data_IF_196449712607
#
_entry.id   IF_196449712607
#
_cell.length_a   1.000
_cell.length_b   1.000
_cell.length_c   1.000
_cell.angle_alpha   90.00
_cell.angle_beta   90.00
_cell.angle_gamma   90.00
#
_symmetry.space_group_name_H-M   'P 1'
#
loop_
_entity.id
_entity.type
_entity.pdbx_description
1 polymer ?
#
# COMPACT_ATOMS: atom_id res chain seq x y z
N UNK A 1 43.09 2.11 -15.76
CA UNK A 1 44.21 1.51 -16.19
C UNK A 1 44.47 0.15 -15.68
N UNK A 2 44.03 -0.77 -15.94
CA UNK A 2 44.06 -1.99 -17.43
C UNK A 2 43.76 -2.63 -17.48
N UNK A 3 43.44 -2.65 -18.51
CA UNK A 3 42.55 -4.32 -19.80
C UNK A 3 44.33 -5.12 -19.74
N UNK A 4 43.76 -6.34 -19.62
CA UNK A 4 45.03 -7.25 -19.76
C UNK A 4 44.09 -8.26 -21.02
N UNK A 5 43.77 -7.77 -22.69
CA UNK A 5 43.31 -8.74 -23.56
C UNK A 5 45.03 -9.16 -23.91
N UNK A 6 45.01 -10.47 -23.95
CA UNK A 6 45.99 -11.25 -24.50
C UNK A 6 45.78 -11.44 -26.00
N UNK A 7 46.95 -11.28 -26.39
CA UNK A 7 47.21 -11.56 -27.97
C UNK A 7 47.54 -12.47 -28.10
N UNK A 8 46.91 -13.15 -29.49
CA UNK A 8 47.25 -14.43 -30.28
C UNK A 8 48.29 -14.03 -31.27
N UNK A 9 49.02 -15.72 -31.32
CA UNK A 9 50.29 -14.89 -32.44
C UNK A 9 49.96 -16.19 -33.72
N UNK A 10 49.01 -14.80 -34.64
CA UNK A 10 49.36 -15.31 -35.97
C UNK A 10 49.75 -14.03 -36.87
N UNK A 11 50.64 -13.91 -36.96
CA UNK A 11 51.41 -12.52 -37.70
C UNK A 11 50.52 -12.60 -38.98
N UNK A 12 49.71 -11.70 -39.31
CA UNK A 12 49.65 -11.05 -40.64
C UNK A 12 48.96 -9.63 -40.75
N UNK A 13 49.87 -8.57 -41.31
CA UNK A 13 49.39 -7.13 -41.12
C UNK A 13 48.86 -7.37 -42.52
N UNK A 14 47.86 -6.53 -42.97
CA UNK A 14 47.78 -5.84 -44.04
C UNK A 14 47.01 -4.31 -44.07
N UNK A 15 47.38 -3.40 -43.99
CA UNK A 15 46.64 -2.00 -43.94
C UNK A 15 46.38 -2.11 -45.93
N UNK A 16 45.55 -0.90 -45.95
CA UNK A 16 45.16 -0.23 -46.93
C UNK A 16 45.05 -0.94 -48.94
N UNK A 17 43.73 -0.92 -49.34
CA UNK A 17 43.29 0.38 -50.32
C UNK A 17 41.81 0.18 -51.00
N UNK A 18 41.52 1.28 -51.25
CA UNK A 18 40.39 1.79 -51.86
C UNK A 18 40.09 1.83 -53.45
N UNK A 19 39.23 1.23 -53.87
CA UNK A 19 38.28 1.60 -55.09
C UNK A 19 37.93 0.98 -55.10
N UNK A 20 36.69 0.48 -56.03
CA UNK A 20 35.65 0.14 -57.22
C UNK A 20 33.97 0.57 -57.26
N UNK A 21 33.81 1.24 -57.72
CA UNK A 21 32.19 1.37 -58.32
C UNK A 21 32.03 0.50 -59.26
N UNK A 22 30.61 -0.17 -59.41
CA UNK A 22 29.74 0.16 -60.24
C UNK A 22 28.80 -0.54 -59.91
N UNK A 23 27.33 -0.54 -60.68
CA UNK A 23 26.92 0.30 -61.75
C UNK A 23 26.01 -1.30 -62.03
N UNK A 24 24.75 -1.30 -61.75
CA UNK A 24 23.74 -1.77 -62.56
C UNK A 24 23.68 -3.26 -63.35
N UNK A 25 22.56 -4.08 -62.63
CA UNK A 25 21.58 -4.93 -63.21
C UNK A 25 20.39 -5.62 -63.07
N UNK A 26 19.34 -4.40 -63.54
CA UNK A 26 17.98 -4.97 -63.58
C UNK A 26 17.88 -6.51 -64.31
N UNK A 27 17.07 -7.19 -63.81
CA UNK A 27 16.48 -8.64 -64.33
C UNK A 27 15.08 -8.63 -63.59
N UNK A 28 14.54 -8.56 -64.33
CA UNK A 28 12.81 -9.29 -63.94
C UNK A 28 12.91 -10.80 -64.05
N UNK A 29 12.23 -11.20 -62.72
CA UNK A 29 12.06 -12.57 -63.24
C UNK A 29 10.12 -12.13 -62.93
N UNK A 30 9.64 -13.28 -63.53
CA UNK A 30 8.44 -13.02 -63.86
C UNK A 30 7.37 -13.86 -62.78
N UNK A 31 5.96 -13.35 -62.82
CA UNK A 31 5.09 -13.91 -62.01
C UNK A 31 4.81 -15.36 -62.15
N UNK A 32 5.14 -16.28 -61.37
CA UNK A 32 4.17 -17.47 -61.76
C UNK A 32 2.97 -17.37 -60.60
N UNK A 33 1.99 -17.17 -60.74
CA UNK A 33 1.03 -17.32 -59.69
C UNK A 33 0.57 -18.73 -59.74
N UNK A 34 0.78 -19.30 -58.84
CA UNK A 34 0.28 -20.85 -57.96
C UNK A 34 -1.20 -20.10 -57.44
N UNK A 35 -2.02 -21.22 -57.19
CA UNK A 35 -3.34 -20.87 -56.70
C UNK A 35 -3.15 -21.30 -55.32
N UNK A 36 -3.05 -20.05 -54.25
CA UNK A 36 -3.36 -20.06 -53.00
C UNK A 36 -4.50 -20.46 -52.54
N UNK A 37 -4.59 -21.90 -52.29
CA UNK A 37 -5.36 -22.42 -51.23
C UNK A 37 -5.49 -21.85 -50.23
N UNK A 38 -6.04 -20.91 -50.28
CA UNK A 38 -7.33 -20.20 -48.71
C UNK A 38 -8.26 -20.27 -48.73
N UNK A 39 -8.71 -21.45 -48.56
CA UNK A 39 -9.57 -21.86 -47.86
C UNK A 39 -9.37 -22.87 -46.32
N UNK A 40 -9.97 -22.42 -45.22
CA UNK A 40 -10.21 -22.93 -44.23
C UNK A 40 -10.00 -22.52 -42.64
N UNK A 41 -8.90 -21.25 -42.70
CA UNK A 41 -9.19 -21.37 -41.26
C UNK A 41 -9.29 -19.31 -40.89
N UNK A 42 -9.71 -19.29 -41.31
CA UNK A 42 -10.52 -17.42 -41.01
C UNK A 42 -11.53 -17.26 -39.72
N UNK A 43 -12.07 -18.77 -39.48
CA UNK A 43 -12.87 -18.68 -38.62
C UNK A 43 -12.03 -18.78 -36.88
N UNK A 44 -12.52 -18.13 -35.96
CA UNK A 44 -11.89 -17.70 -34.81
C UNK A 44 -10.49 -17.47 -34.72
N UNK A 45 -9.87 -15.99 -34.95
CA UNK A 45 -8.78 -15.26 -34.79
C UNK A 45 -9.36 -14.09 -33.71
N UNK A 46 -10.14 -14.65 -33.07
CA UNK A 46 -10.30 -13.69 -32.17
C UNK A 46 -10.24 -13.36 -30.66
N UNK A 47 -8.87 -12.18 -31.09
CA UNK A 47 -7.64 -12.28 -29.89
C UNK A 47 -8.43 -12.25 -28.62
N UNK A 48 -7.47 -13.53 -28.11
CA UNK A 48 -8.22 -13.87 -26.14
C UNK A 48 -7.69 -12.12 -25.80
N UNK A 49 -8.65 -11.05 -25.64
CA UNK A 49 -8.19 -9.83 -24.56
C UNK A 49 -8.68 -9.93 -23.05
N UNK A 50 -7.68 -10.44 -22.88
CA UNK A 50 -7.97 -10.30 -20.92
C UNK A 50 -8.24 -8.92 -20.87
N UNK A 51 -9.34 -8.85 -19.91
CA UNK A 51 -9.67 -7.18 -19.25
C UNK A 51 -8.58 -7.53 -17.93
N UNK A 52 -8.12 -5.82 -17.76
CA UNK A 52 -7.35 -5.90 -16.93
C UNK A 52 -8.29 -5.99 -15.24
N UNK A 53 -7.91 -6.05 -14.02
CA UNK A 53 -8.25 -6.04 -12.93
C UNK A 53 -8.11 -4.83 -12.65
N UNK A 54 -9.62 -3.59 -12.31
CA UNK A 54 -8.43 -2.67 -11.71
C UNK A 54 -8.86 -2.92 -10.19
N UNK A 55 -7.72 -1.83 -9.36
CA UNK A 55 -8.44 -1.82 -8.03
C UNK A 55 -9.36 -0.97 -7.24
N UNK A 56 -9.91 -0.15 -8.11
CA UNK A 56 -11.13 0.65 -8.19
C UNK A 56 -12.16 -0.17 -8.41
N UNK A 57 -12.15 -0.99 -9.28
CA UNK A 57 -13.56 -1.82 -9.34
C UNK A 57 -13.69 -2.99 -7.82
N UNK A 58 -12.66 -3.07 -7.03
CA UNK A 58 -12.02 -4.05 -5.75
C UNK A 58 -12.65 -3.24 -4.90
N UNK A 59 -12.55 -2.15 -4.94
CA UNK A 59 -13.59 -1.46 -3.78
C UNK A 59 -14.80 -1.16 -3.58
N UNK A 60 -15.26 -1.19 -4.54
CA UNK A 60 -16.79 -1.20 -4.70
C UNK A 60 -17.31 -2.22 -4.70
N UNK A 61 -17.19 -3.37 -3.96
CA UNK A 61 -17.25 -4.67 -3.37
C UNK A 61 -17.82 -4.83 -2.38
N UNK A 62 -18.90 -4.81 -2.23
CA UNK A 62 -19.96 -4.92 -1.29
C UNK A 62 -18.81 -5.42 0.19
N UNK A 63 -18.09 -6.53 0.34
CA UNK A 63 -17.53 -6.86 1.66
C UNK A 63 -16.31 -6.16 1.18
N UNK A 64 -15.76 -5.23 0.96
CA UNK A 64 -14.87 -3.91 0.81
C UNK A 64 -15.94 -3.00 1.50
N UNK A 65 -16.70 -2.48 0.99
CA UNK A 65 -17.56 -1.42 1.46
C UNK A 65 -17.85 -1.59 3.11
N UNK A 66 -18.51 -3.26 3.43
CA UNK A 66 -18.68 -3.32 4.73
C UNK A 66 -17.54 -3.08 5.71
N UNK A 67 -16.27 -3.60 5.03
CA UNK A 67 -14.68 -3.39 5.97
C UNK A 67 -14.60 -1.76 6.39
N UNK A 68 -15.32 -1.04 5.27
CA UNK A 68 -14.50 0.53 5.12
C UNK A 68 -15.93 1.18 6.22
N UNK A 69 -16.82 0.80 6.47
CA UNK A 69 -17.68 0.88 7.57
C UNK A 69 -17.09 0.47 9.10
N UNK A 70 -16.95 -0.68 9.35
CA UNK A 70 -16.39 -1.25 10.42
C UNK A 70 -15.19 -0.49 10.47
N UNK A 71 -14.18 -0.29 9.74
CA UNK A 71 -13.23 1.24 10.28
C UNK A 71 -13.86 2.32 10.92
N UNK A 72 -14.57 2.38 10.37
CA UNK A 72 -15.10 3.93 10.38
C UNK A 72 -15.93 4.04 11.66
N UNK A 73 -16.77 3.19 12.17
CA UNK A 73 -17.54 2.82 13.65
C UNK A 73 -16.12 2.68 14.42
N UNK A 74 -14.90 1.63 14.48
CA UNK A 74 -13.81 1.61 15.47
C UNK A 74 -13.07 3.08 15.31
N UNK A 75 -12.84 3.54 14.45
CA UNK A 75 -12.62 5.00 14.70
C UNK A 75 -13.13 5.64 15.67
N UNK A 76 -14.38 6.15 15.51
CA UNK A 76 -15.46 6.65 16.55
C UNK A 76 -15.27 6.11 17.56
N UNK A 77 -15.11 4.46 18.25
CA UNK A 77 -15.22 4.20 19.30
C UNK A 77 -14.08 5.16 19.62
N UNK A 78 -12.74 4.43 19.43
CA UNK A 78 -11.88 5.00 20.03
C UNK A 78 -11.75 6.35 20.32
N UNK A 79 -12.23 7.46 19.46
CA UNK A 79 -11.77 8.37 19.65
C UNK A 79 -13.07 8.84 21.23
N UNK A 80 -14.40 8.40 21.19
CA UNK A 80 -14.68 8.34 22.45
C UNK A 80 -14.34 7.82 23.53
N UNK A 81 -13.16 6.89 23.01
CA UNK A 81 -12.60 6.26 24.34
C UNK A 81 -11.66 6.97 25.08
N UNK A 82 -11.12 7.74 24.08
CA UNK A 82 -9.50 8.96 24.03
C UNK A 82 -10.67 10.21 24.82
N UNK A 83 -11.64 10.73 24.23
CA UNK A 83 -12.37 11.91 25.06
C UNK A 83 -12.44 11.43 26.37
N UNK A 84 -13.16 10.20 26.75
CA UNK A 84 -13.43 10.36 28.22
C UNK A 84 -12.15 10.07 28.86
N UNK A 85 -11.09 9.44 28.61
CA UNK A 85 -9.78 9.45 29.26
C UNK A 85 -9.16 10.76 29.76
N UNK A 86 -9.50 11.73 28.36
CA UNK A 86 -8.91 13.59 28.94
C UNK A 86 -9.67 13.88 29.55
N UNK A 87 -11.10 13.99 30.07
CA UNK A 87 -12.20 14.16 30.54
C UNK A 87 -11.74 13.49 32.42
N UNK A 88 -11.16 12.23 32.21
CA UNK A 88 -10.41 11.59 33.59
C UNK A 88 -9.34 12.44 34.02
N UNK A 89 -8.89 12.49 33.37
CA UNK A 89 -7.47 13.07 33.98
C UNK A 89 -7.62 14.42 34.31
N UNK A 90 -8.27 15.18 33.51
CA UNK A 90 -9.13 16.93 33.72
C UNK A 90 -9.09 16.96 35.09
N UNK A 91 -10.21 16.18 35.22
CA UNK A 91 -11.47 15.83 36.33
C UNK A 91 -10.47 15.68 37.61
N UNK A 92 -9.66 14.66 37.46
CA UNK A 92 -8.33 13.99 38.92
C UNK A 92 -7.75 15.63 38.98
N UNK A 93 -7.24 16.26 37.71
CA UNK A 93 -6.42 17.24 37.50
C UNK A 93 -6.75 18.45 38.96
N UNK A 94 -8.16 18.71 38.05
CA UNK A 94 -8.80 19.77 39.20
C UNK A 94 -9.06 19.42 40.61
N UNK A 95 -9.70 18.27 40.98
CA UNK A 95 -10.04 17.91 41.88
C UNK A 95 -8.24 18.04 43.12
N UNK A 96 -7.28 17.93 42.29
CA UNK A 96 -6.12 18.42 43.04
C UNK A 96 -5.24 19.59 43.53
N UNK A 97 -5.66 20.85 42.73
CA UNK A 97 -5.94 22.13 42.32
C UNK A 97 -6.70 22.70 43.41
N UNK A 98 -8.44 22.09 43.52
CA UNK A 98 -8.76 22.18 44.62
C UNK A 98 -8.74 21.93 46.19
N UNK A 99 -7.99 20.47 46.47
CA UNK A 99 -7.23 20.33 47.64
C UNK A 99 -6.50 21.31 48.13
N UNK A 100 -5.53 21.34 47.36
CA UNK A 100 -4.02 22.44 47.34
C UNK A 100 -4.68 23.82 47.82
N UNK A 101 -5.64 24.41 46.94
CA UNK A 101 -6.13 25.74 47.53
C UNK A 101 -6.90 25.70 48.49
N UNK A 102 -8.04 24.44 48.91
CA UNK A 102 -8.51 24.61 49.66
C UNK A 102 -7.82 24.42 51.15
N UNK A 103 -6.53 23.57 51.35
CA UNK A 103 -5.46 23.60 52.05
C UNK A 103 -5.00 24.71 52.51
N UNK A 104 -4.27 25.42 51.14
CA UNK A 104 -3.76 26.48 51.56
C UNK A 104 -4.42 27.81 52.29
N UNK A 105 -5.99 27.92 51.85
CA UNK A 105 -6.77 28.64 52.64
C UNK A 105 -7.25 28.63 54.08
N UNK A 106 -7.24 27.50 54.14
CA UNK A 106 -7.04 26.68 55.66
C UNK A 106 -5.94 27.01 56.13
N UNK A 107 -4.77 27.04 55.76
CA UNK A 107 -3.33 27.00 56.72
C UNK A 107 -3.71 29.03 56.27
N UNK A 108 -3.95 29.67 55.54
CA UNK A 108 -3.83 31.11 55.65
C UNK A 108 -4.22 31.39 57.10
N UNK A 109 -5.90 31.13 57.08
CA UNK A 109 -6.84 31.37 57.81
C UNK A 109 -6.45 31.07 59.32
N UNK A 110 -5.77 29.72 59.07
CA UNK A 110 -5.21 29.85 61.08
C UNK A 110 -4.12 30.58 61.30
N UNK A 111 -3.31 30.65 60.21
CA UNK A 111 -2.33 31.75 60.53
C UNK A 111 -2.45 33.12 60.71
N UNK A 112 -3.50 33.62 60.05
CA UNK A 112 -4.02 35.30 60.13
C UNK A 112 -4.74 35.33 61.69
N UNK A 113 -6.09 33.96 61.86
CA UNK A 113 -6.43 34.24 63.36
C UNK A 113 -5.34 34.32 64.20
N UNK A 114 -4.33 32.87 64.15
CA UNK A 114 -3.03 33.00 65.54
C UNK A 114 -2.41 34.41 65.02
N UNK A 115 -1.75 35.20 64.15
CA UNK A 115 -1.74 36.56 64.30
C UNK A 115 -2.74 37.32 65.24
N UNK A 116 -3.41 37.29 65.22
CA UNK A 116 -4.87 38.54 65.49
C UNK A 116 -4.32 38.37 66.91
N UNK A 117 -4.57 36.57 67.43
CA UNK A 117 -4.63 36.26 68.32
C UNK A 117 -2.90 36.98 69.08
N UNK A 118 -1.97 36.71 68.55
CA UNK A 118 -0.74 36.98 69.58
C UNK A 118 -0.70 38.85 69.72
N UNK A 119 -1.58 39.27 68.71
CA UNK A 119 -1.82 41.26 68.81
C UNK A 119 -2.67 41.86 69.91
N UNK A 120 -3.42 40.32 70.58
CA UNK A 120 -4.46 40.66 71.51
C UNK A 120 -3.68 40.84 73.22
N UNK A 121 -2.60 39.83 73.22
CA UNK A 121 -1.90 39.70 74.37
C UNK A 121 -0.63 40.59 74.97
N UNK A 122 -0.35 41.30 74.51
CA UNK A 122 0.76 42.40 75.09
C UNK A 122 -0.29 43.51 76.05
N UNK A 123 -0.09 43.43 77.42
CA UNK A 123 -0.04 44.04 78.29
C UNK A 123 0.39 45.58 78.35
N UNK A 124 -0.46 46.60 78.29
CA UNK A 124 -0.22 48.53 78.22
C UNK A 124 0.56 48.30 79.41
N UNK A 125 2.20 48.34 78.99
CA UNK A 125 2.82 49.62 80.04
C UNK A 125 3.25 50.77 79.66
N UNK A 126 3.25 51.63 80.50
CA UNK A 126 3.29 52.96 79.59
C UNK A 126 4.72 53.89 79.50
N UNK A 127 5.05 54.92 78.94
CA UNK A 127 5.59 56.50 79.03
C UNK A 127 7.30 55.81 79.36
N UNK A 128 7.75 56.25 78.56
CA UNK A 128 9.01 58.13 78.09
C UNK A 128 9.49 58.15 77.55
N UNK A 129 8.95 59.11 76.39
CA UNK A 129 9.67 60.39 76.21
C UNK A 129 11.07 60.80 75.48
N UNK A 130 10.89 61.73 74.68
CA UNK A 130 11.52 62.37 73.67
C UNK A 130 12.41 61.82 72.56
N UNK A 131 12.82 62.27 71.32
CA UNK A 131 13.38 61.82 70.22
C UNK A 131 13.14 61.89 68.81
N UNK A 132 12.67 63.44 68.55
CA UNK A 132 12.18 64.08 67.06
C UNK A 132 13.99 63.73 65.97
N UNK A 133 13.91 62.74 65.21
CA UNK A 133 14.42 63.13 63.78
C UNK A 133 13.79 62.33 62.56
N UNK A 134 13.19 63.18 61.75
CA UNK A 134 12.81 62.76 60.53
C UNK A 134 14.06 62.10 59.83
N UNK A 135 13.89 60.70 59.35
CA UNK A 135 14.61 60.13 58.17
C UNK A 135 13.22 59.45 57.31
N UNK A 136 13.09 59.98 56.23
CA UNK A 136 12.52 59.77 55.15
C UNK A 136 13.59 58.68 54.80
N UNK A 137 13.04 57.32 54.63
CA UNK A 137 14.12 56.63 54.12
C UNK A 137 12.95 56.11 52.90
N UNK A 138 12.98 56.24 52.01
CA UNK A 138 13.31 55.98 50.68
C UNK A 138 13.01 53.80 50.88
N UNK A 139 11.29 54.00 50.44
CA UNK A 139 11.14 52.31 50.46
C UNK A 139 11.71 51.85 49.30
N UNK A 140 12.38 51.06 49.08
CA UNK A 140 13.31 50.26 48.59
C UNK A 140 12.24 49.18 48.01
N UNK A 141 11.78 48.80 47.11
CA UNK A 141 10.90 47.65 46.49
C UNK A 141 12.08 46.33 46.50
N UNK A 142 13.62 46.48 47.06
CA UNK A 142 14.64 45.36 47.20
C UNK A 142 14.33 44.31 47.92
N UNK A 143 13.49 44.15 49.18
CA UNK A 143 13.32 43.06 50.27
C UNK A 143 12.19 43.20 50.61
N UNK A 144 11.51 42.58 49.56
CA UNK A 144 9.85 41.46 50.44
C UNK A 144 10.79 40.27 50.43
N UNK A 145 11.38 40.00 51.52
CA UNK A 145 11.74 38.75 52.07
C UNK A 145 10.46 37.98 52.16
N UNK A 146 10.23 36.69 50.91
CA UNK A 146 9.28 36.14 50.75
C UNK A 146 9.22 35.19 52.15
N UNK A 147 8.29 35.67 52.41
CA UNK A 147 7.88 34.79 53.76
C UNK A 147 8.35 33.03 53.18
N UNK A 148 9.24 32.04 54.25
CA UNK A 148 9.27 30.99 54.60
C UNK A 148 7.87 30.17 53.99
N UNK A 149 6.77 30.87 54.31
CA UNK A 149 5.28 29.71 53.85
C UNK A 149 5.08 29.91 52.22
N UNK A 150 5.43 31.67 51.82
CA UNK A 150 5.00 31.52 50.46
C UNK A 150 6.10 31.02 49.45
N UNK A 151 7.41 30.88 49.77
CA UNK A 151 8.55 30.38 49.26
C UNK A 151 8.02 28.45 49.11
N UNK A 152 7.54 27.90 50.19
CA UNK A 152 6.80 26.14 50.47
C UNK A 152 5.96 25.91 49.74
N UNK A 153 4.57 27.60 49.64
CA UNK A 153 3.46 27.15 48.31
C UNK A 153 3.72 26.87 47.26
N UNK A 154 4.84 28.39 46.70
CA UNK A 154 5.41 28.45 45.03
C UNK A 154 6.00 27.37 44.79
N UNK A 155 6.90 26.33 45.70
CA UNK A 155 7.27 25.41 45.41
C UNK A 155 6.26 23.83 45.25
N UNK A 156 5.26 24.04 46.41
CA UNK A 156 4.53 22.84 46.22
C UNK A 156 3.32 22.98 44.66
N UNK A 157 3.19 24.90 44.52
CA UNK A 157 2.47 24.72 43.43
C UNK A 157 3.07 24.31 41.61
N UNK A 158 4.85 24.82 41.94
CA UNK A 158 5.23 24.12 40.86
C UNK A 158 5.64 22.87 40.30
N UNK A 159 5.72 22.16 41.71
CA UNK A 159 5.58 20.47 41.68
C UNK A 159 4.26 19.85 40.88
N UNK A 160 3.08 20.56 41.42
CA UNK A 160 1.62 20.08 41.32
C UNK A 160 1.54 20.12 39.76
N UNK A 161 1.84 21.68 39.27
CA UNK A 161 2.00 22.02 37.94
C UNK A 161 2.65 21.17 36.90
N UNK A 162 3.88 21.06 37.67
CA UNK A 162 4.82 19.74 36.97
C UNK A 162 4.26 18.51 36.63
N UNK A 163 3.64 17.92 37.89
CA UNK A 163 3.24 16.26 37.43
C UNK A 163 1.62 16.60 36.70
N UNK A 164 0.78 17.61 36.66
CA UNK A 164 -0.08 17.40 35.67
C UNK A 164 0.63 17.82 34.12
N UNK A 165 1.73 18.48 34.28
CA UNK A 165 1.95 18.21 32.70
C UNK A 165 2.52 16.94 31.89
N UNK A 166 3.04 16.21 33.19
CA UNK A 166 3.72 15.06 32.82
C UNK A 166 2.97 13.81 32.74
N UNK A 167 1.20 14.34 33.29
CA UNK A 167 0.55 13.01 33.31
C UNK A 167 -0.36 13.68 31.63
N UNK A 168 -0.68 14.74 31.94
CA UNK A 168 -1.47 14.78 30.40
C UNK A 168 -0.38 15.14 29.37
N UNK A 169 1.04 15.31 29.21
CA UNK A 169 2.03 14.78 28.03
C UNK A 169 2.08 13.41 27.93
N UNK A 170 2.31 12.36 28.83
CA UNK A 170 1.92 10.65 29.30
C UNK A 170 1.06 9.90 28.03
N UNK A 171 -0.46 11.23 28.91
CA UNK A 171 -1.89 10.74 28.17
C UNK A 171 -1.94 11.11 26.78
N UNK A 172 -1.66 12.02 26.35
CA UNK A 172 -1.27 12.71 24.87
C UNK A 172 -0.39 11.62 23.71
N UNK A 173 0.91 11.31 24.36
CA UNK A 173 1.31 10.30 23.79
C UNK A 173 1.03 8.86 23.67
N UNK A 174 0.28 8.35 24.93
CA UNK A 174 -0.59 7.20 25.29
C UNK A 174 -0.96 7.21 23.42
N UNK A 175 -2.51 8.44 23.63
CA UNK A 175 -3.45 8.19 22.97
C UNK A 175 -2.74 8.58 21.27
N UNK A 176 -1.59 9.19 21.52
CA UNK A 176 -1.31 8.99 19.52
C UNK A 176 -0.87 7.69 19.02
N UNK A 177 0.12 6.80 19.98
CA UNK A 177 0.53 5.73 20.09
C UNK A 177 -0.90 4.84 19.44
N UNK A 178 -1.56 4.56 20.49
CA UNK A 178 -3.07 3.97 19.98
C UNK A 178 -3.23 4.14 18.69
N UNK A 179 -3.82 5.79 18.24
CA UNK A 179 -4.10 5.84 17.04
C UNK A 179 -3.50 6.01 15.70
N UNK A 180 -2.19 5.24 16.22
CA UNK A 180 -1.20 5.08 15.16
C UNK A 180 -1.14 3.85 14.84
N UNK A 181 -1.41 2.57 15.93
CA UNK A 181 -1.32 1.82 15.65
C UNK A 181 -2.58 1.28 15.08
N UNK A 182 -3.91 1.63 15.22
CA UNK A 182 -5.28 1.75 15.03
C UNK A 182 -5.13 1.76 13.47
N UNK A 183 -4.48 3.04 12.54
CA UNK A 183 -4.29 3.19 11.56
C UNK A 183 -3.80 2.12 10.55
N UNK A 184 -2.08 1.55 11.27
CA UNK A 184 -1.46 0.87 11.05
C UNK A 184 -2.57 -0.81 10.63
N UNK A 185 -3.06 -1.21 11.77
CA UNK A 185 -4.05 -2.09 11.24
C UNK A 185 -5.08 -2.45 10.72
N UNK A 186 -5.99 -0.97 10.38
CA UNK A 186 -7.00 -0.77 9.34
C UNK A 186 -6.30 -0.43 7.92
N UNK A 187 -5.27 -0.37 7.55
CA UNK A 187 -4.48 -0.75 6.09
C UNK A 187 -4.03 -1.98 6.02
N UNK A 188 -3.76 -2.67 7.14
CA UNK A 188 -3.37 -4.08 6.71
C UNK A 188 -4.41 -5.04 6.41
N UNK A 189 -5.47 -4.36 7.14
CA UNK A 189 -7.04 -4.92 6.99
C UNK A 189 -7.23 -4.97 5.15
N UNK A 190 -7.30 -3.79 4.94
CA UNK A 190 -7.78 -3.68 3.71
C UNK A 190 -6.76 -3.65 2.42
N UNK A 191 -5.75 -3.75 2.84
CA UNK A 191 -4.49 -4.46 1.78
C UNK A 191 -5.32 -6.24 1.75
N UNK A 192 -4.80 -6.55 3.02
CA UNK A 192 -5.42 -8.29 2.94
C UNK A 192 -6.92 -8.43 2.40
N UNK A 193 -7.85 -7.53 2.84
CA UNK A 193 -8.98 -8.27 1.69
C UNK A 193 -9.22 -7.76 0.84
N UNK A 194 -8.31 -6.53 0.33
CA UNK A 194 -8.62 -6.08 -1.78
C UNK A 194 -7.15 -7.37 -1.97
N UNK A 195 -6.38 -8.13 -1.57
CA UNK A 195 -5.64 -9.11 -2.17
C UNK A 195 -6.44 -10.21 -2.20
N UNK A 196 -7.21 -10.78 -1.24
CA UNK A 196 -8.03 -12.20 -0.78
C UNK A 196 -9.35 -11.78 -2.75
N UNK A 197 -9.41 -10.79 -2.55
CA UNK A 197 -10.86 -10.54 -3.60
C UNK A 197 -10.10 -10.48 -4.70
N UNK A 198 -8.95 -9.93 -5.25
CA UNK A 198 -8.11 -9.65 -6.53
C UNK A 198 -7.68 -11.39 -6.74
N UNK A 199 -7.66 -11.78 -5.92
CA UNK A 199 -6.91 -13.59 -6.13
C UNK A 199 -7.77 -14.39 -6.29
N UNK A 200 -9.32 -13.93 -6.18
CA UNK A 200 -10.51 -14.32 -6.66
C UNK A 200 -10.96 -14.23 -7.89
N UNK A 201 -11.12 -13.12 -8.13
CA UNK A 201 -11.43 -12.73 -9.48
C UNK A 201 -10.31 -13.20 -10.41
N UNK A 202 -8.80 -13.03 -10.13
CA UNK A 202 -7.89 -13.37 -11.11
C UNK A 202 -7.81 -15.23 -11.31
N UNK A 203 -8.65 -15.54 -10.06
CA UNK A 203 -8.63 -17.66 -10.53
C UNK A 203 -10.03 -17.59 -11.31
N UNK A 204 -10.38 -17.07 -10.85
CA UNK A 204 -12.07 -17.15 -11.77
C UNK A 204 -12.02 -16.60 -13.34
N UNK A 205 -10.61 -15.90 -13.68
CA UNK A 205 -10.46 -15.10 -15.08
C UNK A 205 -9.62 -16.17 -16.00
N UNK A 206 -8.99 -17.04 -14.52
CA UNK A 206 -7.84 -18.36 -15.09
C UNK A 206 -8.88 -19.41 -15.44
N UNK A 207 -10.08 -19.90 -14.86
CA UNK A 207 -10.96 -20.93 -15.34
C UNK A 207 -11.62 -20.55 -16.56
N UNK A 208 -12.00 -19.33 -16.60
CA UNK A 208 -12.60 -18.78 -17.68
C UNK A 208 -11.94 -19.33 -19.11
N UNK A 209 -10.38 -18.61 -18.94
CA UNK A 209 -9.90 -18.84 -20.01
C UNK A 209 -9.47 -20.28 -20.26
N UNK A 210 -9.28 -21.54 -19.55
CA UNK A 210 -9.21 -22.43 -19.55
C UNK A 210 -10.32 -23.51 -20.61
N UNK A 211 -11.54 -22.89 -19.41
CA UNK A 211 -12.68 -23.28 -20.44
C UNK A 211 -12.87 -23.46 -21.72
N UNK A 212 -12.08 -21.88 -22.29
CA UNK A 212 -12.41 -21.84 -23.49
C UNK A 212 -11.28 -22.23 -24.46
N UNK A 213 -10.21 -22.43 -23.73
CA UNK A 213 -9.13 -23.25 -24.20
C UNK A 213 -10.18 -25.10 -24.61
N UNK A 214 -10.31 -25.64 -23.49
CA UNK A 214 -11.14 -26.93 -24.32
C UNK A 214 -12.75 -26.98 -24.68
N UNK A 215 -12.71 -25.90 -25.34
CA UNK A 215 -14.04 -25.49 -26.14
C UNK A 215 -13.28 -25.04 -27.60
N UNK A 216 -12.12 -24.36 -27.73
CA UNK A 216 -11.29 -24.31 -29.04
C UNK A 216 -10.79 -25.60 -29.64
N UNK A 217 -10.08 -26.57 -28.42
CA UNK A 217 -9.75 -27.82 -28.54
C UNK A 217 -11.03 -28.95 -29.21
N UNK A 218 -11.78 -29.23 -28.55
CA UNK A 218 -12.97 -30.08 -29.10
C UNK A 218 -13.37 -29.29 -30.44
N UNK A 219 -13.53 -27.78 -30.76
CA UNK A 219 -13.80 -27.49 -32.05
C UNK A 219 -12.75 -27.73 -33.43
N UNK A 220 -11.52 -27.94 -32.88
CA UNK A 220 -10.26 -28.31 -33.60
C UNK A 220 -10.62 -29.69 -33.85
N UNK A 221 -10.58 -30.36 -32.98
CA UNK A 221 -10.85 -31.79 -33.12
C UNK A 221 -12.32 -32.42 -34.20
N UNK A 222 -13.45 -31.43 -34.28
CA UNK A 222 -14.72 -31.78 -35.01
C UNK A 222 -14.28 -30.95 -36.70
N UNK A 223 -13.56 -30.10 -36.75
CA UNK A 223 -12.91 -29.47 -37.79
C UNK A 223 -12.17 -30.37 -38.42
N UNK A 224 -11.22 -31.25 -37.93
CA UNK A 224 -10.20 -32.34 -38.58
C UNK A 224 -11.17 -33.11 -38.60
N UNK A 225 -12.01 -33.91 -37.94
CA UNK A 225 -12.90 -34.62 -38.52
C UNK A 225 -13.34 -34.80 -39.82
N UNK A 226 -14.13 -33.60 -39.39
CA UNK A 226 -15.15 -33.57 -40.86
C UNK A 226 -14.24 -33.56 -42.02
N UNK A 227 -13.19 -32.39 -41.99
CA UNK A 227 -12.31 -32.13 -43.10
C UNK A 227 -11.58 -33.09 -43.63
N UNK A 228 -11.18 -34.64 -42.28
CA UNK A 228 -11.15 -35.76 -42.94
C UNK A 228 -11.92 -36.52 -43.79
N UNK A 229 -13.27 -36.34 -43.54
CA UNK A 229 -14.21 -37.06 -44.40
C UNK A 229 -14.77 -36.67 -45.56
N UNK A 230 -14.44 -34.99 -45.53
CA UNK A 230 -14.87 -34.13 -46.15
C UNK A 230 -13.47 -34.80 -48.23
N UNK A 231 -12.06 -34.93 -47.70
CA UNK A 231 -11.28 -34.79 -48.42
C UNK A 231 -11.15 -36.47 -48.67
N UNK A 232 -11.40 -37.38 -48.08
CA UNK A 232 -12.44 -38.69 -48.17
C UNK A 232 -13.37 -38.92 -49.40
N UNK A 233 -14.57 -37.77 -48.92
CA UNK A 233 -15.53 -37.91 -50.22
C UNK A 233 -14.97 -37.25 -51.82
N UNK A 234 -14.04 -36.63 -51.66
CA UNK A 234 -13.70 -35.73 -52.81
C UNK A 234 -13.02 -36.61 -53.40
N UNK A 235 -11.99 -37.66 -52.63
CA UNK A 235 -11.01 -38.87 -53.62
C UNK A 235 -12.03 -39.63 -54.49
N UNK A 236 -13.07 -40.15 -53.52
CA UNK A 236 -14.26 -41.14 -54.18
C UNK A 236 -14.62 -40.37 -55.15
N UNK A 237 -14.86 -38.90 -54.95
CA UNK A 237 -16.01 -38.76 -56.18
C UNK A 237 -15.17 -38.35 -57.44
N UNK A 238 -13.90 -38.36 -57.52
CA UNK A 238 -12.92 -37.94 -58.63
C UNK A 238 -12.94 -39.01 -59.60
N UNK A 239 -13.70 -38.58 -60.92
CA UNK A 239 -14.10 -39.38 -61.73
C UNK A 239 -12.69 -39.31 -62.82
N UNK A 240 -11.49 -38.80 -62.75
CA UNK A 240 -10.31 -39.19 -63.38
C UNK A 240 -9.59 -40.40 -62.58
N UNK A 241 -9.83 -40.66 -61.35
CA UNK A 241 -9.48 -41.97 -60.86
C UNK A 241 -9.91 -43.04 -61.03
N UNK A 242 -9.56 -44.18 -62.12
CA UNK A 242 -10.38 -45.12 -62.83
C UNK A 242 -10.23 -46.54 -61.81
N UNK A 243 -9.17 -46.59 -61.52
CA UNK A 243 -8.65 -47.61 -60.76
C UNK A 243 -9.09 -48.01 -59.46
N UNK A 244 -9.57 -48.84 -58.76
CA UNK A 244 -9.32 -49.01 -57.51
C UNK A 244 -7.70 -48.62 -56.45
N UNK A 245 -7.10 -49.45 -57.26
CA UNK A 245 -5.43 -49.52 -56.28
C UNK A 245 -4.73 -47.75 -56.43
N UNK A 246 -5.02 -46.65 -57.48
CA UNK A 246 -4.95 -45.67 -57.29
C UNK A 246 -5.77 -44.91 -56.32
N UNK A 247 -6.96 -45.11 -56.30
CA UNK A 247 -7.62 -44.23 -55.36
C UNK A 247 -7.42 -44.63 -54.12
N UNK A 248 -6.99 -46.07 -53.61
CA UNK A 248 -6.71 -46.84 -52.30
C UNK A 248 -4.87 -46.00 -51.93
N UNK A 249 -4.17 -45.70 -52.48
CA UNK A 249 -2.77 -45.03 -53.02
C UNK A 249 -3.21 -43.45 -52.96
N UNK A 250 -4.04 -43.18 -53.50
CA UNK A 250 -4.40 -41.16 -53.02
C UNK A 250 -4.98 -41.25 -51.64
N UNK A 251 -6.13 -42.01 -51.36
CA UNK A 251 -6.53 -41.75 -49.81
C UNK A 251 -5.12 -42.00 -48.86
N UNK A 252 -4.33 -43.35 -48.87
CA UNK A 252 -2.73 -42.93 -47.91
C UNK A 252 -2.61 -41.73 -47.90
N UNK A 253 -1.50 -41.59 -49.03
CA UNK A 253 -1.16 -40.36 -49.40
C UNK A 253 -1.77 -39.13 -48.96
N UNK A 254 -3.10 -38.44 -48.99
CA UNK A 254 -4.07 -37.68 -48.29
C UNK A 254 -4.04 -37.89 -46.74
N UNK A 255 -4.31 -39.35 -46.35
CA UNK A 255 -4.85 -39.13 -44.89
C UNK A 255 -3.02 -39.44 -44.01
N UNK A 256 -1.59 -39.47 -44.74
CA UNK A 256 -0.35 -39.31 -44.34
C UNK A 256 -0.56 -37.66 -44.49
N UNK A 257 -0.74 -37.01 -45.07
CA UNK A 257 -0.64 -35.24 -44.99
C UNK A 257 -1.57 -35.00 -44.24
N UNK A 258 -2.46 -35.44 -43.98
CA UNK A 258 -3.69 -34.74 -43.20
C UNK A 258 -3.47 -35.10 -41.69
N UNK A 259 -2.93 -36.29 -41.39
CA UNK A 259 -2.30 -36.36 -39.91
C UNK A 259 -1.31 -35.55 -39.66
N UNK A 260 -0.09 -35.16 -40.77
CA UNK A 260 0.85 -34.24 -40.52
C UNK A 260 0.24 -32.60 -40.01
N UNK A 261 -0.68 -32.27 -40.96
CA UNK A 261 -1.29 -30.91 -40.87
C UNK A 261 -2.27 -30.98 -39.52
N UNK A 262 -2.81 -32.31 -39.22
CA UNK A 262 -3.30 -32.77 -37.58
C UNK A 262 -2.59 -31.79 -36.59
N UNK A 263 -1.02 -32.64 -36.77
CA UNK A 263 -0.62 -32.55 -35.15
C UNK A 263 0.18 -30.96 -35.73
N UNK A 264 0.28 -30.32 -36.50
CA UNK A 264 0.86 -29.00 -36.69
C UNK A 264 -0.28 -28.27 -36.01
N UNK A 265 -1.49 -28.09 -36.79
CA UNK A 265 -2.56 -27.51 -36.05
C UNK A 265 -2.67 -27.55 -34.51
N UNK A 266 -2.58 -28.51 -33.94
CA UNK A 266 -2.57 -28.88 -32.43
C UNK A 266 -1.70 -28.52 -31.46
N UNK A 267 -0.30 -28.47 -32.54
CA UNK A 267 1.15 -28.10 -31.76
C UNK A 267 0.79 -26.53 -31.82
N UNK A 268 0.35 -25.95 -32.87
CA UNK A 268 -0.05 -24.27 -32.88
C UNK A 268 -0.98 -23.75 -31.98
N UNK A 269 -1.90 -24.32 -31.67
CA UNK A 269 -3.05 -24.01 -30.68
C UNK A 269 -2.79 -24.39 -29.29
N UNK A 270 -1.80 -25.67 -28.63
CA UNK A 270 -1.33 -25.50 -27.44
C UNK A 270 -0.16 -24.44 -27.07
N UNK A 271 0.66 -24.33 -28.04
CA UNK A 271 1.76 -23.29 -27.85
C UNK A 271 1.08 -21.73 -27.77
N UNK A 272 0.02 -21.76 -28.89
CA UNK A 272 -0.90 -20.29 -28.47
C UNK A 272 -1.68 -20.68 -27.34
N UNK A 273 -2.57 -21.36 -26.51
CA UNK A 273 -2.76 -21.66 -25.33
C UNK A 273 -1.79 -20.98 -24.02
N UNK A 274 -0.77 -21.87 -24.06
CA UNK A 274 0.43 -21.83 -22.98
C UNK A 274 0.86 -20.22 -22.91
N UNK A 275 1.12 -19.32 -24.16
CA UNK A 275 1.38 -18.35 -24.43
C UNK A 275 0.44 -16.93 -23.55
N UNK A 276 -0.74 -17.32 -23.50
CA UNK A 276 -2.01 -16.48 -23.46
C UNK A 276 -2.26 -17.20 -21.75
N UNK A 277 -1.74 -18.55 -21.25
CA UNK A 277 -1.49 -18.43 -19.77
C UNK A 277 -0.40 -17.91 -19.33
N UNK A 278 0.81 -17.85 -19.81
CA UNK A 278 1.90 -17.19 -19.27
C UNK A 278 1.68 -15.86 -19.31
N UNK A 279 0.87 -15.36 -20.33
CA UNK A 279 0.64 -13.66 -20.08
C UNK A 279 -0.53 -13.46 -19.44
N UNK A 280 -1.52 -13.74 -18.99
CA UNK A 280 -2.61 -13.74 -17.70
C UNK A 280 -1.52 -13.65 -16.45
N UNK A 281 -1.14 -15.03 -16.68
CA UNK A 281 -0.18 -15.35 -15.19
C UNK A 281 0.52 -14.07 -14.59
N UNK A 282 1.70 -13.66 -15.76
CA UNK A 282 2.32 -12.39 -15.84
C UNK A 282 1.69 -11.06 -15.20
N UNK A 283 0.38 -10.94 -16.40
CA UNK A 283 -0.35 -9.82 -15.59
C UNK A 283 -1.28 -9.63 -13.89
N UNK A 284 -1.30 -11.04 -13.66
CA UNK A 284 -1.62 -11.58 -12.45
C UNK A 284 -0.50 -10.83 -10.97
N UNK A 285 0.21 -11.24 -11.54
CA UNK A 285 1.73 -11.03 -11.09
C UNK A 285 1.94 -9.96 -10.65
N UNK A 286 2.01 -9.24 -11.80
CA UNK A 286 1.99 -7.43 -12.05
C UNK A 286 0.75 -6.87 -11.06
N UNK A 287 -0.02 -7.05 -11.01
CA UNK A 287 -1.11 -6.96 -10.08
C UNK A 287 -1.33 -6.53 -8.71
N UNK A 288 -0.87 -8.10 -7.92
CA UNK A 288 -0.62 -8.44 -6.86
C UNK A 288 0.67 -7.31 -6.54
N UNK A 289 2.01 -7.69 -7.62
CA UNK A 289 2.74 -6.45 -7.33
C UNK A 289 2.54 -5.51 -7.13
N UNK A 290 1.72 -4.64 -7.65
CA UNK A 290 1.69 -3.46 -7.53
C UNK A 290 0.69 -3.25 -6.23
N UNK A 291 -0.34 -3.84 -5.64
CA UNK A 291 -1.31 -3.92 -4.60
C UNK A 291 -0.29 -4.00 -3.67
N UNK A 292 0.65 -4.77 -3.57
CA UNK A 292 1.39 -4.71 -2.44
C UNK A 292 2.26 -3.34 -2.04
N UNK A 293 3.12 -2.96 -3.36
CA UNK A 293 3.82 -1.40 -3.12
C UNK A 293 2.79 -0.27 -2.87
N UNK A 294 1.44 -0.35 -3.33
CA UNK A 294 0.58 0.67 -2.72
C UNK A 294 0.15 0.31 -0.86
N UNK A 295 0.09 -1.17 -0.80
CA UNK A 295 -0.08 -1.10 0.83
C UNK A 295 0.80 -0.63 1.39
N UNK A 296 2.63 -1.11 1.06
CA UNK A 296 3.58 -0.65 2.00
C UNK A 296 3.97 1.16 1.46
N UNK A 297 3.65 1.74 0.81
CA UNK A 297 3.95 2.81 0.80
C UNK A 297 2.55 3.93 1.56
N UNK A 298 1.87 3.49 1.88
CA UNK A 298 0.39 3.16 2.89
C UNK A 298 1.26 3.20 3.92
N UNK A 299 1.38 2.08 4.67
CA UNK A 299 2.16 1.87 5.66
C UNK A 299 2.81 2.96 5.93
N UNK A 300 4.28 3.18 5.36
CA UNK A 300 5.45 3.88 5.54
C UNK A 300 5.15 5.58 5.35
N UNK A 301 3.37 6.25 4.73
CA UNK A 301 3.16 7.30 4.88
C UNK A 301 2.34 7.30 6.27
N UNK A 302 2.10 6.23 6.75
CA UNK A 302 1.83 6.24 8.33
C UNK A 302 2.15 6.28 9.07
N UNK A 303 3.78 5.48 9.13
CA UNK A 303 5.06 5.71 10.05
C UNK A 303 5.78 6.82 9.92
N UNK A 304 6.08 7.55 8.40
CA UNK A 304 6.69 8.84 8.69
C UNK A 304 5.94 9.49 9.24
N UNK A 305 4.43 10.17 9.18
CA UNK A 305 3.39 10.86 10.05
C UNK A 305 3.62 10.69 11.67
N UNK A 306 3.48 9.50 11.51
CA UNK A 306 3.53 9.59 13.31
C UNK A 306 4.98 9.74 13.91
N UNK A 307 5.79 9.36 12.97
CA UNK A 307 7.01 9.97 13.85
C UNK A 307 7.38 11.87 13.66
N UNK A 308 6.45 12.41 12.49
CA UNK A 308 6.81 13.74 12.53
C UNK A 308 5.61 14.17 13.64
N UNK A 309 4.85 13.75 13.89
CA UNK A 309 3.72 14.04 15.19
C UNK A 309 4.67 13.92 16.64
N UNK A 310 5.50 12.67 16.62
CA UNK A 310 6.13 12.81 17.66
C UNK A 310 7.11 13.52 18.00
N UNK A 311 7.66 14.16 16.91
CA UNK A 311 9.30 15.00 16.71
C UNK A 311 8.35 16.69 16.89
N UNK A 312 7.55 16.48 16.65
CA UNK A 312 6.67 17.83 17.20
C UNK A 312 5.83 18.16 18.64
N UNK A 313 5.90 16.46 19.25
CA UNK A 313 5.37 16.97 20.55
C UNK A 313 6.17 17.09 21.52
N UNK A 314 5.87 18.23 22.24
CA UNK A 314 6.07 19.43 23.32
C UNK A 314 5.38 18.61 24.59
N UNK A 315 5.75 19.20 25.79
CA UNK A 315 5.40 18.96 27.25
C UNK A 315 4.06 20.09 26.94
N UNK A 316 3.01 19.46 27.43
CA UNK A 316 1.28 19.98 27.04
C UNK A 316 0.96 19.97 28.38
N UNK A 317 0.74 21.26 28.88
CA UNK A 317 -0.43 21.63 30.10
C UNK A 317 -1.66 21.71 29.79
N UNK A 318 -2.98 21.72 30.23
CA UNK A 318 -4.23 21.97 30.10
C UNK A 318 -4.86 23.05 31.41
N UNK A 319 -4.95 24.01 30.77
CA UNK A 319 -4.96 25.25 32.03
C UNK A 319 -7.07 25.44 32.32
#
# INVERSE_FOLDING_TARGET
>A
MSNSLRFDPVGRRFSDRRMGTNQASSSQQQQFGGPSISSGSVILRKTIEVKNIEVTELQKEKIFLKLQKRISKDKEEMRRKHQKMRENVLKSQQSSVEKLVGNASTTTNILTTKLSLKRRNHPNNASTDAGESNKIRHVSLGNRISDPVQIGGDSLIRSLIQNQTDEWSTLIKRIEIEQFEQRKLHTKEEYELLRRILTERQKQQQLALKSRFEMENRELKQAQTKKSMEDIRAVQQDKVIKTKAERDRRIKELNERNLKLFLEERKRLATRCRRHEDQLEKKHSEQLESLEKESVRALELEEMSHRETLLASQPQCIV
#
